data_IF_274057073070
#
_entry.id   IF_274057073070
#
_cell.length_a   1.000
_cell.length_b   1.000
_cell.length_c   1.000
_cell.angle_alpha   90.00
_cell.angle_beta   90.00
_cell.angle_gamma   90.00
#
_symmetry.space_group_name_H-M   'P 1'
#
loop_
_entity.id
_entity.type
_entity.pdbx_description
1 polymer ?
#
# COMPACT_ATOMS: atom_id res chain seq x y z
N UNK A 1 -16.53 -13.59 21.28
CA UNK A 1 -15.74 -13.49 22.24
C UNK A 1 -14.78 -13.57 20.83
N UNK A 2 -13.93 -12.04 21.14
CA UNK A 2 -12.57 -12.01 20.84
C UNK A 2 -11.52 -13.20 20.88
N UNK A 3 -10.84 -14.05 19.97
CA UNK A 3 -9.22 -14.25 20.25
C UNK A 3 -8.71 -13.69 19.44
N UNK A 4 -7.96 -12.89 19.50
CA UNK A 4 -6.56 -11.84 18.93
C UNK A 4 -5.61 -13.13 18.88
N UNK A 5 -5.04 -13.51 17.50
CA UNK A 5 -4.15 -14.56 17.51
C UNK A 5 -3.01 -14.08 18.56
N UNK A 6 -2.35 -15.44 18.66
CA UNK A 6 -1.01 -15.10 19.19
C UNK A 6 -0.12 -14.17 18.62
N UNK A 7 0.63 -13.45 18.62
CA UNK A 7 1.76 -12.48 17.84
C UNK A 7 2.57 -13.90 16.73
N UNK A 8 3.06 -14.88 16.95
CA UNK A 8 3.23 -15.89 15.94
C UNK A 8 2.44 -16.94 15.07
N UNK A 9 1.59 -16.44 15.64
CA UNK A 9 -0.04 -16.72 14.59
C UNK A 9 -0.84 -15.79 13.61
N UNK A 10 -0.24 -14.33 14.20
CA UNK A 10 -0.70 -13.18 13.62
C UNK A 10 0.33 -12.88 11.92
N UNK A 11 1.01 -13.49 11.58
CA UNK A 11 1.43 -13.49 10.67
C UNK A 11 1.47 -14.45 9.97
N UNK A 12 1.20 -15.45 10.00
CA UNK A 12 0.33 -16.31 9.19
C UNK A 12 -1.18 -16.25 8.93
N UNK A 13 -1.65 -15.86 9.99
CA UNK A 13 -3.59 -15.34 9.56
C UNK A 13 -2.99 -14.05 8.71
N UNK A 14 -2.47 -13.03 8.78
CA UNK A 14 -2.03 -12.22 7.48
C UNK A 14 -1.67 -12.61 6.02
N UNK A 15 -0.87 -13.76 6.19
CA UNK A 15 -1.13 -14.15 4.81
C UNK A 15 -2.24 -14.76 4.45
N UNK A 16 -2.66 -16.37 5.05
CA UNK A 16 -3.69 -16.75 4.73
C UNK A 16 -5.19 -15.63 4.57
N UNK A 17 -4.80 -14.57 5.07
CA UNK A 17 -6.10 -13.37 4.64
C UNK A 17 -5.72 -12.73 2.93
N UNK A 18 -4.32 -12.46 3.00
CA UNK A 18 -3.96 -12.22 1.48
C UNK A 18 -4.45 -13.40 -0.03
N UNK A 19 -4.26 -14.33 0.74
CA UNK A 19 -4.60 -15.52 -0.51
C UNK A 19 -5.72 -15.95 -0.56
N UNK A 20 -6.81 -15.56 0.42
CA UNK A 20 -8.06 -16.30 0.49
C UNK A 20 -8.63 -15.08 -0.28
N UNK A 21 -8.53 -13.45 -0.40
CA UNK A 21 -8.64 -12.19 -1.07
C UNK A 21 -8.07 -12.31 -2.39
N UNK A 22 -6.95 -13.34 -2.69
CA UNK A 22 -6.20 -13.07 -3.72
C UNK A 22 -5.78 -11.88 -3.92
N UNK A 23 -5.11 -11.50 -3.13
CA UNK A 23 -4.41 -9.77 -2.89
C UNK A 23 -3.12 -9.93 -2.80
N UNK A 24 -2.62 -8.82 -3.57
CA UNK A 24 -0.96 -9.17 -3.81
C UNK A 24 -0.64 -9.01 -2.84
N UNK A 25 0.50 -9.77 -2.71
CA UNK A 25 1.38 -9.85 -1.06
C UNK A 25 2.51 -8.39 -1.49
N UNK A 26 1.65 -7.19 -1.20
CA UNK A 26 2.62 -6.17 -0.98
C UNK A 26 2.80 -5.24 -0.05
N UNK A 27 3.54 -4.32 0.09
CA UNK A 27 3.58 -3.40 1.21
C UNK A 27 2.00 -2.93 2.19
N UNK A 28 1.28 -2.41 1.02
CA UNK A 28 0.18 -1.92 0.98
C UNK A 28 -0.81 -2.75 2.03
N UNK A 29 -0.67 -3.98 1.21
CA UNK A 29 -1.84 -5.12 1.58
C UNK A 29 -1.70 -5.68 2.75
N UNK A 30 -0.09 -5.40 3.30
CA UNK A 30 0.30 -6.25 4.21
C UNK A 30 -0.46 -5.13 5.78
N UNK A 31 0.12 -4.13 5.26
CA UNK A 31 -0.36 -2.87 6.39
C UNK A 31 -1.94 -3.41 6.52
N UNK A 32 -2.59 -3.04 5.65
CA UNK A 32 -3.64 -2.97 6.26
C UNK A 32 -4.53 -4.19 6.48
N UNK A 33 -3.59 -5.55 5.96
CA UNK A 33 -4.39 -6.71 6.66
C UNK A 33 -3.68 -6.82 8.16
N UNK A 34 -2.66 -6.07 8.41
CA UNK A 34 -2.15 -5.87 9.92
C UNK A 34 -2.95 -5.12 10.83
N UNK A 35 -3.96 -3.79 10.42
CA UNK A 35 -4.27 -2.87 10.54
C UNK A 35 -6.18 -3.80 11.14
N UNK A 36 -6.38 -4.53 10.48
CA UNK A 36 -7.35 -5.57 10.62
C UNK A 36 -7.73 -6.30 11.72
N UNK A 37 -6.20 -7.19 11.96
CA UNK A 37 -5.76 -8.10 12.88
C UNK A 37 -5.76 -7.50 14.29
N UNK A 38 -4.85 -6.28 14.37
CA UNK A 38 -4.20 -5.41 15.30
C UNK A 38 -5.70 -5.19 16.00
N UNK A 39 -6.83 -4.60 15.57
CA UNK A 39 -8.20 -3.99 15.94
C UNK A 39 -7.66 -3.22 16.30
N UNK A 40 -6.44 -1.78 16.44
CA UNK A 40 -6.60 -0.95 16.84
C UNK A 40 -7.30 0.48 16.07
N UNK A 41 -7.92 -0.06 15.37
CA UNK A 41 -8.50 0.80 14.85
C UNK A 41 -10.13 0.40 14.12
N UNK A 42 -11.23 0.53 15.69
CA UNK A 42 -12.58 -0.11 14.88
C UNK A 42 -13.33 0.01 14.03
N UNK A 43 -12.65 1.18 13.31
CA UNK A 43 -13.64 1.72 12.16
C UNK A 43 -13.32 0.90 11.00
N UNK A 44 -12.08 0.82 10.82
CA UNK A 44 -11.30 0.03 9.66
C UNK A 44 -11.58 -1.30 10.33
N UNK A 45 -11.62 -1.66 11.26
CA UNK A 45 -12.42 -3.64 11.32
C UNK A 45 -13.53 -3.60 11.21
N UNK A 46 -14.53 -2.35 11.70
CA UNK A 46 -15.53 -2.25 11.05
C UNK A 46 -15.73 -2.91 9.60
N UNK A 47 -15.65 -2.03 8.91
CA UNK A 47 -15.81 -1.88 7.59
C UNK A 47 -15.59 -2.73 6.85
N UNK A 48 -14.16 -3.38 7.07
CA UNK A 48 -13.69 -4.61 6.58
C UNK A 48 -14.29 -5.92 6.77
N UNK A 49 -14.65 -5.88 7.88
CA UNK A 49 -15.57 -7.05 8.81
C UNK A 49 -17.15 -7.08 8.17
N UNK A 50 -17.53 -6.05 8.03
CA UNK A 50 -18.94 -5.91 7.39
C UNK A 50 -19.08 -6.44 6.24
N UNK A 51 -17.85 -6.12 4.84
CA UNK A 51 -17.54 -6.06 3.93
C UNK A 51 -17.22 -7.35 3.25
N UNK A 52 -16.35 -7.94 4.39
CA UNK A 52 -16.17 -9.92 4.19
C UNK A 52 -17.28 -10.94 4.41
N UNK A 53 -18.53 -10.11 5.35
CA UNK A 53 -19.57 -10.79 5.94
C UNK A 53 -20.15 -11.72 4.78
N UNK A 54 -20.47 -12.86 4.28
CA UNK A 54 -21.26 -13.49 3.87
C UNK A 54 -20.35 -14.01 2.62
N UNK A 55 -19.13 -14.17 2.71
CA UNK A 55 -17.75 -14.34 1.83
C UNK A 55 -17.21 -13.70 0.89
N UNK A 56 -17.81 -12.29 0.86
CA UNK A 56 -17.28 -11.58 -0.16
C UNK A 56 -15.64 -11.23 -0.11
N UNK A 57 -15.15 -11.36 -1.57
CA UNK A 57 -13.50 -11.21 -1.95
C UNK A 57 -13.54 -9.52 -1.65
N UNK A 58 -12.24 -9.26 -0.88
CA UNK A 58 -12.04 -8.21 -1.20
C UNK A 58 -10.77 -7.87 -2.71
N UNK A 59 -11.06 -6.17 -3.31
CA UNK A 59 -10.58 -6.06 -4.16
C UNK A 59 -9.81 -5.10 -4.22
N UNK A 60 -8.37 -4.61 -4.74
CA UNK A 60 -7.49 -3.85 -4.70
C UNK A 60 -8.57 -2.14 -4.53
N UNK A 61 -9.45 -1.99 -4.81
CA UNK A 61 -10.47 -0.76 -5.08
C UNK A 61 -10.78 -0.83 -3.72
N UNK A 62 -11.25 -2.31 -2.92
CA UNK A 62 -11.66 -1.99 -1.62
C UNK A 62 -10.79 -1.78 -0.54
N UNK A 63 -9.90 -2.07 -0.94
CA UNK A 63 -8.58 -2.32 0.28
C UNK A 63 -8.11 -0.05 0.28
N UNK A 64 -8.45 0.12 -0.86
CA UNK A 64 -7.76 2.05 -0.94
C UNK A 64 -8.97 2.58 -0.52
N UNK A 65 -10.15 2.35 -0.96
CA UNK A 65 -11.35 2.86 -0.05
C UNK A 65 -11.16 2.54 1.56
N UNK A 66 -10.97 2.03 1.85
CA UNK A 66 -11.57 1.58 3.51
C UNK A 66 -9.62 1.77 4.16
N UNK A 67 -8.72 1.86 3.59
CA UNK A 67 -7.21 2.53 3.73
C UNK A 67 -7.67 4.17 4.06
N UNK A 68 -7.91 4.25 5.45
CA UNK A 68 -7.52 6.03 5.61
C UNK A 68 -6.27 6.15 4.84
N UNK A 69 -5.48 7.43 4.36
CA UNK A 69 -4.38 7.97 3.78
C UNK A 69 -3.56 7.93 5.50
N UNK A 70 -2.33 7.07 5.28
CA UNK A 70 -1.63 6.84 6.67
C UNK A 70 -1.20 8.25 7.14
N UNK A 71 -1.50 9.15 7.78
CA UNK A 71 -0.58 10.26 7.96
C UNK A 71 0.51 9.85 8.48
N UNK A 72 1.78 9.05 7.73
CA UNK A 72 3.47 9.17 8.67
C UNK A 72 3.32 9.55 9.42
N UNK A 73 2.99 9.78 10.50
CA UNK A 73 3.61 10.69 11.94
C UNK A 73 4.97 10.54 12.48
N UNK A 74 5.48 9.43 12.19
CA UNK A 74 6.86 8.62 13.39
C UNK A 74 6.18 8.51 14.75
N UNK A 75 4.83 8.15 14.89
CA UNK A 75 3.95 7.86 16.46
C UNK A 75 4.32 6.65 16.29
N UNK A 76 4.47 5.51 16.27
CA UNK A 76 4.65 4.35 16.08
C UNK A 76 5.55 3.83 17.67
N UNK A 77 4.97 3.23 18.33
CA UNK A 77 4.95 3.15 19.81
C UNK A 77 5.07 1.43 20.02
N UNK A 78 4.30 0.77 19.24
CA UNK A 78 4.69 -0.36 19.29
C UNK A 78 5.57 -1.48 17.65
N UNK A 79 6.07 -2.15 17.62
CA UNK A 79 6.65 -2.72 17.02
C UNK A 79 5.42 -3.56 15.48
N UNK A 80 4.28 -3.51 16.00
CA UNK A 80 3.74 -3.84 14.67
C UNK A 80 3.17 -2.46 14.52
N UNK A 81 3.03 -1.82 14.94
CA UNK A 81 2.88 -0.10 14.29
C UNK A 81 4.08 0.51 13.76
N UNK A 82 5.27 0.18 14.06
CA UNK A 82 6.48 0.49 13.17
C UNK A 82 6.75 -0.10 11.97
N UNK A 83 6.58 -1.51 12.27
CA UNK A 83 6.48 -2.60 10.55
C UNK A 83 5.39 -1.80 10.11
N UNK A 84 3.87 -1.72 9.80
CA UNK A 84 3.22 -1.04 9.58
C UNK A 84 3.68 0.11 8.14
N UNK A 85 4.37 1.40 9.50
CA UNK A 85 4.90 2.49 8.95
C UNK A 85 5.89 2.22 8.34
N UNK A 86 6.98 1.73 8.34
CA UNK A 86 8.04 1.43 7.46
C UNK A 86 7.36 0.66 5.64
N UNK A 87 6.21 -0.42 6.47
CA UNK A 87 5.92 -0.88 5.17
C UNK A 87 5.16 0.09 4.19
N UNK A 88 4.35 1.05 4.23
CA UNK A 88 3.97 2.00 4.09
C UNK A 88 4.59 2.83 3.64
N UNK A 89 6.24 3.80 3.79
CA UNK A 89 7.41 3.98 3.13
C UNK A 89 7.75 3.48 2.09
N UNK A 90 8.29 2.23 2.22
CA UNK A 90 8.71 1.47 1.70
C UNK A 90 7.25 1.37 -0.10
N UNK A 91 6.40 1.24 0.31
CA UNK A 91 4.98 1.25 -0.71
C UNK A 91 4.86 2.68 -1.54
N UNK A 92 5.40 3.65 -0.51
CA UNK A 92 5.15 5.25 -1.48
C UNK A 92 6.14 5.65 -2.08
N UNK A 93 7.42 5.08 -1.69
CA UNK A 93 8.62 4.99 -2.08
C UNK A 93 9.15 4.43 -3.61
N UNK A 94 7.83 3.36 -3.62
CA UNK A 94 8.29 2.37 -4.77
C UNK A 94 7.28 2.82 -5.79
N UNK A 95 6.12 3.55 -5.26
CA UNK A 95 5.05 3.88 -5.97
C UNK A 95 6.06 5.80 -6.77
N UNK A 96 6.51 6.32 -6.36
CA UNK A 96 7.15 7.49 -6.11
C UNK A 96 8.23 7.01 -7.60
N UNK A 97 9.12 5.70 -7.34
CA UNK A 97 10.23 5.58 -8.07
C UNK A 97 9.73 4.70 -9.56
N UNK A 98 8.37 4.86 -9.75
CA UNK A 98 7.95 3.69 -10.69
C UNK A 98 7.15 4.84 -11.46
N UNK A 99 6.83 6.12 -11.08
CA UNK A 99 6.34 7.04 -11.94
C UNK A 99 7.82 8.06 -12.28
N UNK A 100 8.45 8.12 -11.43
CA UNK A 100 10.19 8.34 -11.94
C UNK A 100 10.41 8.01 -13.50
N UNK A 101 10.39 6.37 -13.31
CA UNK A 101 11.00 5.59 -14.16
C UNK A 101 10.30 5.32 -15.52
N UNK A 102 8.47 5.75 -15.41
CA UNK A 102 7.67 5.77 -16.34
C UNK A 102 7.91 7.35 -16.95
N UNK A 103 8.08 8.37 -16.53
CA UNK A 103 8.79 9.46 -16.57
C UNK A 103 10.10 9.06 -17.69
N UNK A 104 11.05 8.91 -17.23
CA UNK A 104 12.16 8.43 -18.12
C UNK A 104 11.60 8.15 -18.94
N UNK A 105 11.45 6.80 -19.24
CA UNK A 105 11.17 6.07 -20.35
C UNK A 105 10.31 7.15 -21.43
N UNK A 106 9.26 7.72 -21.26
CA UNK A 106 8.49 8.33 -21.99
C UNK A 106 9.16 9.70 -22.52
N UNK A 107 9.95 10.15 -21.42
CA UNK A 107 10.90 11.29 -21.83
C UNK A 107 12.04 10.94 -23.24
N UNK A 108 12.85 9.66 -22.69
CA UNK A 108 13.71 9.16 -23.79
C UNK A 108 12.85 8.70 -24.89
N UNK A 109 11.90 7.89 -25.16
CA UNK A 109 11.21 7.39 -26.21
C UNK A 109 11.14 9.30 -26.90
N UNK A 110 10.96 10.38 -26.55
CA UNK A 110 10.41 11.88 -27.06
C UNK A 110 11.54 11.93 -27.74
N UNK A 111 12.90 11.51 -26.85
CA UNK A 111 13.69 12.56 -27.62
C UNK A 111 14.72 11.20 -28.67
N UNK A 112 14.31 10.20 -28.74
CA UNK A 112 14.12 9.52 -30.14
C UNK A 112 13.50 9.35 -31.28
N UNK A 113 12.34 9.67 -31.08
CA UNK A 113 11.36 10.52 -32.01
C UNK A 113 12.00 11.87 -32.25
N UNK A 114 12.49 12.23 -33.66
CA UNK A 114 13.00 13.63 -34.02
C UNK A 114 12.22 14.79 -33.64
N UNK A 115 11.21 14.59 -32.89
CA UNK A 115 10.61 15.62 -32.46
C UNK A 115 10.86 16.53 -31.12
N UNK A 116 11.40 16.00 -30.07
CA UNK A 116 11.85 16.26 -28.79
C UNK A 116 13.29 17.47 -28.75
N UNK A 117 12.80 18.28 -27.83
CA UNK A 117 13.87 19.17 -27.42
C UNK A 117 14.42 18.82 -26.38
N UNK A 118 16.00 18.48 -26.41
CA UNK A 118 16.34 18.10 -24.76
C UNK A 118 15.64 18.79 -23.95
N UNK A 119 15.64 20.47 -23.83
CA UNK A 119 15.38 21.35 -22.71
C UNK A 119 13.83 21.02 -22.57
N UNK A 120 12.64 20.93 -23.02
CA UNK A 120 11.57 20.34 -22.68
C UNK A 120 11.20 18.71 -21.62
N UNK A 121 12.39 17.97 -22.21
CA UNK A 121 12.55 16.75 -21.70
C UNK A 121 12.94 17.13 -20.16
N UNK A 122 14.42 18.02 -20.19
CA UNK A 122 15.02 18.27 -18.92
C UNK A 122 13.28 18.80 -17.85
N UNK A 123 13.16 19.96 -18.00
CA UNK A 123 12.25 20.92 -17.76
C UNK A 123 11.12 19.84 -17.11
N UNK A 124 10.45 18.50 -17.49
CA UNK A 124 9.53 17.72 -17.14
C UNK A 124 10.37 16.85 -15.89
N UNK A 125 11.01 16.56 -16.41
CA UNK A 125 11.94 15.54 -15.31
C UNK A 125 12.24 16.65 -13.73
N UNK A 126 12.34 17.77 -13.79
CA UNK A 126 12.84 18.71 -12.78
C UNK A 126 11.55 19.10 -12.05
N UNK A 127 10.30 18.93 -12.78
CA UNK A 127 9.10 19.53 -12.52
C UNK A 127 8.21 18.11 -11.78
N UNK A 128 8.63 17.10 -11.09
CA UNK A 128 8.19 15.26 -10.82
C UNK A 128 8.71 15.45 -9.80
N UNK A 129 9.87 16.20 -9.54
CA UNK A 129 10.62 15.93 -8.27
C UNK A 129 10.32 17.05 -6.94
#
# INVERSE_FOLDING_TARGET
MRQRPPADESGHAIVDFLDEHRLPHSPENYGFAHTYFEGADEAHFMAVANLIDGGYRLRQEDVRAISAPADLHGTATTIGELSTEVMHIIGATAQEANAFVKTLTLTAAELVSADGSIHSAVARMVSVA
#
